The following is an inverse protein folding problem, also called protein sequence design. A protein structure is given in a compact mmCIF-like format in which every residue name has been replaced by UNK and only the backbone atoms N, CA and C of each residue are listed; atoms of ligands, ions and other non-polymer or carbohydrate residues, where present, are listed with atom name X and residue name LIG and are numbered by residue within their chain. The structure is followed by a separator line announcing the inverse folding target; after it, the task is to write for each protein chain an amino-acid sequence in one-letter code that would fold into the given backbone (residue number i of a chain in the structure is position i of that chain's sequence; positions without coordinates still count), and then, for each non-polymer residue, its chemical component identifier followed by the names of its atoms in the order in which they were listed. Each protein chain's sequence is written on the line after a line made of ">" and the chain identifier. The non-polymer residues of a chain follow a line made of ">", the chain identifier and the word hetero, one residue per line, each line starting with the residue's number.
data_IF_949873940898
#
_entry.id   IF_949873940898
#
_cell.length_a   1.000
_cell.length_b   1.000
_cell.length_c   1.000
_cell.angle_alpha   90.00
_cell.angle_beta   90.00
_cell.angle_gamma   90.00
#
_symmetry.space_group_name_H-M   'P 1'
#
loop_
_entity.id
_entity.type
_entity.pdbx_description
1 polymer ?
#
# COMPACT_ATOMS: atom_id res chain seq x y z
N UNK A 1 0.98 -15.05 8.61
CA UNK A 1 2.38 -13.82 8.68
C UNK A 1 2.81 -12.96 7.87
N UNK A 2 2.69 -11.45 8.05
CA UNK A 2 3.00 -11.06 6.71
C UNK A 2 4.29 -11.26 6.42
N UNK A 3 4.70 -11.69 5.15
CA UNK A 3 5.81 -11.59 4.27
C UNK A 3 6.45 -9.98 3.19
N UNK A 4 7.60 -10.35 3.45
CA UNK A 4 8.51 -8.93 2.58
C UNK A 4 7.75 -9.02 0.68
N UNK A 5 7.71 -10.30 0.47
CA UNK A 5 7.11 -10.44 -0.59
C UNK A 5 5.55 -10.33 -1.14
N UNK A 6 4.58 -9.99 -0.15
CA UNK A 6 3.20 -9.75 0.39
C UNK A 6 3.40 -8.00 0.18
N UNK A 7 3.95 -7.34 0.57
CA UNK A 7 4.54 -5.59 0.25
C UNK A 7 4.59 -5.68 -0.88
N UNK A 8 6.04 -6.21 -1.65
CA UNK A 8 6.42 -6.10 -3.15
C UNK A 8 5.46 -6.09 -4.25
N UNK A 9 4.25 -7.36 -3.88
CA UNK A 9 3.39 -7.75 -4.87
C UNK A 9 2.23 -6.40 -4.61
N UNK A 10 2.00 -6.44 -3.50
CA UNK A 10 0.94 -5.61 -3.73
C UNK A 10 1.26 -3.75 -4.00
N UNK A 11 2.42 -3.57 -3.52
CA UNK A 11 3.60 -2.23 -3.99
C UNK A 11 3.45 -2.01 -5.75
N UNK A 12 3.57 -3.42 -6.18
CA UNK A 12 3.95 -3.04 -7.56
C UNK A 12 2.86 -3.22 -8.36
N UNK A 13 1.33 -2.98 -8.06
CA UNK A 13 0.08 -2.60 -8.22
C UNK A 13 -0.16 -1.47 -7.95
N UNK A 14 0.51 -0.69 -7.00
CA UNK A 14 -0.09 0.33 -6.62
C UNK A 14 0.74 1.97 -6.83
N UNK A 15 0.24 2.72 -6.92
CA UNK A 15 0.69 4.33 -7.14
C UNK A 15 0.75 4.75 -5.97
N UNK A 16 2.12 4.84 -4.93
CA UNK A 16 2.18 5.82 -3.77
C UNK A 16 1.35 7.00 -4.12
N UNK A 17 0.70 7.05 -3.27
CA UNK A 17 -0.15 8.31 -3.07
C UNK A 17 0.73 9.54 -1.69
N UNK A 18 0.98 9.03 -0.76
CA UNK A 18 1.72 9.53 0.20
C UNK A 18 2.57 8.38 1.53
N UNK A 19 2.61 9.02 2.11
CA UNK A 19 3.04 8.70 3.72
C UNK A 19 3.06 9.16 5.01
N UNK A 20 2.20 9.04 5.53
CA UNK A 20 1.99 9.84 7.13
C UNK A 20 1.57 8.96 8.24
N UNK A 21 2.24 9.10 9.48
CA UNK A 21 2.32 8.64 10.72
C UNK A 21 2.04 7.09 10.32
N UNK A 22 3.55 5.90 9.77
CA UNK A 22 3.14 5.32 9.67
C UNK A 22 2.57 4.52 8.91
N UNK A 23 1.40 5.38 8.33
CA UNK A 23 0.85 4.70 6.80
C UNK A 23 1.29 5.04 5.50
N UNK A 24 1.33 4.00 4.92
CA UNK A 24 1.51 4.36 3.47
C UNK A 24 0.04 4.40 2.52
N UNK A 25 -0.38 5.61 1.60
CA UNK A 25 -1.57 5.41 1.15
C UNK A 25 -1.41 5.09 -0.31
N UNK A 26 -2.21 4.18 -0.92
CA UNK A 26 -1.70 3.54 -2.17
C UNK A 26 -3.76 3.65 -3.11
N UNK A 27 -2.76 3.90 -4.19
CA UNK A 27 -3.96 3.99 -4.94
C UNK A 27 -3.50 3.18 -5.78
N UNK A 28 -4.81 2.15 -6.04
CA UNK A 28 -4.98 0.85 -6.70
C UNK A 28 -5.93 1.05 -7.94
N UNK A 29 -5.91 0.24 -8.91
CA UNK A 29 -6.94 -0.32 -9.66
C UNK A 29 -7.95 -1.16 -9.66
N UNK A 30 -9.21 -0.72 -9.69
CA UNK A 30 -10.28 -1.67 -9.07
C UNK A 30 -10.73 -2.36 -10.10
N UNK A 31 -9.84 -3.36 -10.12
CA UNK A 31 -10.08 -4.81 -11.12
C UNK A 31 -10.27 -6.03 -9.69
N UNK A 32 -10.53 -6.83 -10.80
CA UNK A 32 -10.92 -8.10 -9.63
C UNK A 32 -9.96 -8.59 -9.28
N UNK A 33 -8.62 -8.68 -9.98
CA UNK A 33 -7.50 -9.50 -9.32
C UNK A 33 -6.75 -8.84 -8.21
N UNK A 34 -6.69 -7.54 -8.83
CA UNK A 34 -6.02 -6.11 -7.46
C UNK A 34 -7.03 -5.84 -6.57
N UNK A 35 -8.17 -6.56 -6.25
CA UNK A 35 -9.41 -5.71 -5.43
C UNK A 35 -9.15 -7.39 -4.86
N UNK A 36 -9.31 -8.77 -5.22
CA UNK A 36 -8.82 -9.99 -4.63
C UNK A 36 -7.77 -9.78 -3.27
N UNK A 37 -6.81 -9.38 -4.61
CA UNK A 37 -4.95 -9.28 -3.64
C UNK A 37 -5.29 -8.07 -2.50
N UNK A 38 -5.59 -7.11 -2.88
CA UNK A 38 -6.03 -6.44 -1.77
C UNK A 38 -6.68 -6.64 -0.06
N UNK A 39 -8.04 -7.43 -0.57
CA UNK A 39 -8.57 -7.92 0.08
C UNK A 39 -7.81 -9.13 1.52
N UNK A 40 -7.50 -10.00 0.70
CA UNK A 40 -6.71 -10.84 1.07
C UNK A 40 -5.64 -10.59 1.86
N UNK A 41 -4.56 -9.18 1.30
CA UNK A 41 -3.39 -8.59 2.35
C UNK A 41 -4.23 -7.55 3.25
N UNK A 42 -5.45 -7.26 3.91
CA UNK A 42 -6.24 -7.02 4.46
C UNK A 42 -6.89 -8.08 5.48
N UNK A 43 -7.14 -9.06 5.43
CA UNK A 43 -7.09 -10.31 6.05
C UNK A 43 -5.50 -10.43 6.87
N UNK A 44 -4.42 -10.56 6.21
CA UNK A 44 -3.38 -10.70 6.90
C UNK A 44 -2.84 -9.41 7.21
N UNK A 45 -3.59 -9.18 7.48
CA UNK A 45 -3.83 -7.46 8.61
C UNK A 45 -2.99 -6.40 7.95
N UNK A 46 -2.01 -6.28 6.59
CA UNK A 46 -1.12 -5.55 6.16
C UNK A 46 -1.61 -4.62 5.46
N UNK A 47 -2.98 -4.35 5.35
CA UNK A 47 -3.91 -3.40 4.53
C UNK A 47 -5.03 -3.30 5.70
N UNK A 48 -5.36 -2.03 5.85
CA UNK A 48 -6.32 -1.38 6.80
C UNK A 48 -7.54 -2.17 5.97
N UNK A 49 -8.91 -2.82 6.99
CA UNK A 49 -9.61 -3.51 6.12
C UNK A 49 -10.48 -2.40 5.51
N UNK A 50 -10.46 -1.33 5.42
CA UNK A 50 -11.30 -0.29 4.63
C UNK A 50 -10.66 0.07 3.63
N UNK A 51 -11.60 0.40 2.49
CA UNK A 51 -10.79 1.20 1.63
C UNK A 51 -11.75 2.24 0.98
N UNK A 52 -11.59 3.02 0.47
CA UNK A 52 -11.84 4.42 -0.50
C UNK A 52 -11.71 4.30 -1.70
N UNK A 53 -13.36 4.13 -2.50
CA UNK A 53 -13.29 4.71 -3.75
C UNK A 53 -14.17 6.07 -4.08
N UNK A 54 -13.86 6.77 -5.22
CA UNK A 54 -14.57 8.11 -5.54
C UNK A 54 -15.71 7.29 -6.82
N UNK A 55 -16.69 8.07 -6.49
CA UNK A 55 -18.06 8.10 -7.48
C UNK A 55 -18.35 9.19 -7.73
N UNK A 56 -18.99 9.58 -9.02
CA UNK A 56 -20.13 10.64 -9.26
C UNK A 56 -19.30 11.72 -7.91
N UNK A 57 -18.16 12.31 -7.69
CA UNK A 57 -17.61 13.26 -7.36
C UNK A 57 -17.82 12.80 -5.76
N UNK A 58 -18.26 12.18 -5.09
CA UNK A 58 -18.06 11.54 -3.57
C UNK A 58 -16.93 10.19 -3.27
N UNK A 59 -16.26 10.81 -2.02
CA UNK A 59 -15.54 10.04 -1.65
C UNK A 59 -16.49 8.77 -0.96
N UNK A 60 -16.39 7.27 -0.62
CA UNK A 60 -17.25 6.19 0.09
C UNK A 60 -16.44 5.48 0.10
N UNK A 61 -15.92 5.38 2.17
CA UNK A 61 -15.79 4.63 2.37
C UNK A 61 -16.50 2.98 3.10
N UNK A 62 -15.54 1.85 2.64
CA UNK A 62 -16.15 0.83 2.58
C UNK A 62 -15.16 -0.58 3.43
N UNK A 63 -15.45 -1.26 4.24
CA UNK A 63 -15.09 -2.33 4.24
C UNK A 63 -14.67 -3.41 3.16
N UNK A 64 -13.19 -4.13 3.24
CA UNK A 64 -13.37 -4.91 2.08
C UNK A 64 -14.35 -6.42 2.24
N UNK A 65 -14.32 -7.05 1.34
CA UNK A 65 -15.63 -8.14 1.21
C UNK A 65 -14.95 -8.87 -0.31
N UNK A 66 -15.98 -10.20 -0.61
CA UNK A 66 -15.62 -10.55 -1.77
C UNK A 66 -15.80 -10.09 -2.92
N UNK A 67 -15.46 -10.27 -3.71
CA UNK A 67 -15.64 -9.41 -5.11
C UNK A 67 -16.84 -9.42 -6.40
N UNK A 68 -17.75 -10.60 -5.50
CA UNK A 68 -18.75 -11.18 -5.80
C UNK A 68 -19.97 -10.09 -5.40
N UNK A 69 -19.44 -9.71 -4.41
CA UNK A 69 -20.40 -9.29 -3.07
C UNK A 69 -20.20 -7.25 -3.84
N UNK A 70 -19.58 -7.08 -4.31
CA UNK A 70 -19.04 -5.64 -4.56
C UNK A 70 -20.25 -5.34 -5.40
N UNK A 71 -20.78 -3.93 -4.77
CA UNK A 71 -22.41 -3.77 -5.86
C UNK A 71 -21.75 -3.00 -7.17
N UNK A 72 -22.98 -3.63 -7.97
CA UNK A 72 -22.62 -3.36 -9.46
C UNK A 72 -22.20 -2.25 -9.84
N UNK A 73 -22.93 -0.97 -9.27
CA UNK A 73 -22.07 -0.03 -9.50
C UNK A 73 -20.72 0.70 -9.46
N UNK A 74 -20.15 0.11 -8.82
CA UNK A 74 -18.76 -0.19 -8.75
C UNK A 74 -18.19 -1.03 -9.77
N UNK A 75 -18.73 -1.94 -9.94
CA UNK A 75 -18.05 -2.96 -11.16
C UNK A 75 -18.56 -2.69 -12.61
N UNK A 76 -19.33 -1.82 -12.47
CA UNK A 76 -19.77 -1.43 -13.93
C UNK A 76 -18.95 0.06 -14.79
N UNK A 77 -17.86 0.23 -14.27
CA UNK A 77 -16.77 0.91 -14.39
C UNK A 77 -16.76 1.98 -14.53
N UNK A 78 -17.68 2.62 -13.34
CA UNK A 78 -17.57 4.01 -12.47
C UNK A 78 -17.05 4.72 -11.52
N UNK A 79 -16.09 2.98 -11.01
CA UNK A 79 -14.90 3.72 -10.44
C UNK A 79 -13.66 3.09 -11.02
N UNK A 80 -12.59 3.70 -11.57
CA UNK A 80 -11.86 3.26 -11.81
C UNK A 80 -10.70 2.76 -10.97
N UNK A 81 -10.17 3.28 -9.68
CA UNK A 81 -9.04 3.49 -8.21
C UNK A 81 -9.68 3.37 -7.31
N UNK A 82 -9.07 2.36 -6.66
CA UNK A 82 -9.73 2.86 -4.94
C UNK A 82 -8.37 2.71 -4.06
N UNK A 83 -8.74 3.47 -3.37
CA UNK A 83 -7.58 4.09 -1.99
C UNK A 83 -7.48 3.20 -0.59
N UNK A 84 -6.16 2.83 -0.66
CA UNK A 84 -5.72 1.87 0.66
C UNK A 84 -4.74 2.38 1.78
N UNK A 85 -5.01 2.35 2.58
CA UNK A 85 -3.83 2.64 3.68
C UNK A 85 -3.11 1.28 4.21
N UNK A 86 -1.65 0.69 4.10
CA UNK A 86 -1.02 0.19 4.43
C UNK A 86 -0.43 0.36 5.57
N UNK A 87 -0.35 -0.24 6.96
CA UNK A 87 0.10 -0.07 8.38
C UNK A 87 1.85 -0.40 7.85
N UNK A 88 2.89 0.55 7.85
CA UNK A 88 4.07 0.23 8.04
C UNK A 88 4.95 -0.15 9.17
N UNK A 89 4.00 0.12 10.21
CA UNK A 89 4.13 0.39 11.56
C UNK A 89 4.21 -1.13 12.15
N UNK A 90 3.33 -2.05 11.91
CA UNK A 90 2.72 -3.60 11.65
C UNK A 90 4.46 -4.39 11.29
N UNK A 91 5.02 -3.70 10.42
CA UNK A 91 6.47 -4.18 10.00
C UNK A 91 7.74 -3.63 10.91
N UNK A 92 7.10 -2.84 11.53
CA UNK A 92 8.50 -2.01 13.09
C UNK A 92 8.71 -3.03 14.18
N UNK A 93 9.80 -3.42 13.62
CA UNK A 93 10.47 -4.46 14.56
C UNK A 93 11.32 -5.79 14.04
N UNK A 94 10.96 -5.74 12.65
CA UNK A 94 11.69 -7.20 11.70
C UNK A 94 12.36 -6.02 10.31
N UNK A 95 12.14 -4.50 10.04
CA UNK A 95 12.40 -4.25 8.90
C UNK A 95 12.10 -2.33 9.09
N UNK A 96 13.31 -1.84 9.08
CA UNK A 96 13.50 -0.35 8.97
C UNK A 96 12.85 0.48 7.87
N UNK A 97 12.28 1.41 8.32
CA UNK A 97 11.83 2.06 7.41
C UNK A 97 11.86 3.58 7.15
N UNK A 98 11.84 4.16 5.94
CA UNK A 98 12.34 5.31 5.55
C UNK A 98 11.66 6.11 4.64
N UNK A 99 11.35 7.48 4.73
CA UNK A 99 10.44 8.27 3.75
C UNK A 99 11.21 8.11 2.37
N UNK A 100 12.62 8.79 2.55
CA UNK A 100 13.44 9.30 1.55
C UNK A 100 15.00 8.65 1.72
N UNK A 101 16.01 9.31 1.02
CA UNK A 101 17.56 8.83 1.27
C UNK A 101 17.95 9.37 1.69
N UNK A 102 17.36 10.75 2.32
CA UNK A 102 17.75 11.87 3.57
C UNK A 102 17.73 11.37 4.33
N UNK A 103 16.42 11.15 5.00
CA UNK A 103 15.91 10.39 6.21
C UNK A 103 16.68 9.32 6.57
N UNK A 104 17.00 8.08 5.75
CA UNK A 104 17.93 7.25 5.96
C UNK A 104 19.43 8.14 6.23
N UNK A 105 19.94 8.69 5.63
CA UNK A 105 21.19 9.14 5.66
C UNK A 105 21.57 9.95 7.49
N UNK A 106 20.15 10.51 7.96
CA UNK A 106 20.54 11.35 8.84
C UNK A 106 20.27 10.42 10.11
N UNK A 107 19.52 9.20 10.01
CA UNK A 107 18.98 8.82 10.83
C UNK A 107 19.66 7.46 11.07
N UNK A 108 20.35 6.84 10.11
CA UNK A 108 21.03 5.39 10.16
C UNK A 108 22.02 5.77 9.10
N UNK A 109 23.49 6.40 9.05
CA UNK A 109 24.75 6.23 8.44
C UNK A 109 25.04 5.10 7.96
N UNK A 110 24.81 3.81 9.29
CA UNK A 110 24.50 2.91 8.20
C UNK A 110 23.39 1.99 8.50
N UNK A 111 22.96 1.79 7.19
CA UNK A 111 21.20 0.92 7.40
C UNK A 111 21.53 -0.20 8.03
N UNK A 112 20.56 -0.70 8.24
CA UNK A 112 20.35 -2.80 8.53
C UNK A 112 20.06 -2.58 7.67
N UNK A 113 20.40 -4.54 7.41
CA UNK A 113 20.68 -5.48 6.51
C UNK A 113 18.94 -5.38 5.58
N UNK A 114 18.36 -4.82 6.23
CA UNK A 114 16.92 -4.44 5.03
C UNK A 114 16.34 -3.48 5.94
N UNK A 115 15.84 -2.64 4.85
CA UNK A 115 15.05 -1.46 4.88
C UNK A 115 13.83 -1.00 3.54
N UNK A 116 13.08 -0.40 3.92
CA UNK A 116 12.00 0.13 3.01
C UNK A 116 12.41 1.60 2.77
N UNK A 117 12.75 1.89 1.78
CA UNK A 117 12.46 3.51 0.97
C UNK A 117 11.42 3.72 0.59
N UNK A 118 10.66 5.08 1.01
CA UNK A 118 9.22 4.52 0.44
C UNK A 118 9.66 5.35 -1.15
N UNK A 119 10.13 6.89 -0.83
CA UNK A 119 10.27 7.39 -2.37
C UNK A 119 12.34 7.67 -2.83
N UNK A 120 12.54 7.26 -3.27
CA UNK A 120 13.82 7.08 -3.42
C UNK A 120 14.01 8.07 -4.87
N UNK A 121 14.52 9.02 -5.05
CA UNK A 121 15.40 9.40 -5.94
C UNK A 121 16.19 9.15 -7.11
N UNK A 122 16.85 8.03 -6.85
CA UNK A 122 17.16 6.88 -7.85
C UNK A 122 16.63 6.12 -8.77
N UNK A 123 15.11 6.08 -8.23
CA UNK A 123 14.13 5.15 -8.35
C UNK A 123 12.80 5.57 -9.29
N UNK A 124 12.89 7.22 -9.57
CA UNK A 124 11.75 8.06 -9.64
C UNK A 124 10.79 8.23 -9.27
N UNK A 125 10.97 8.18 -7.67
CA UNK A 125 10.05 8.28 -6.50
C UNK A 125 9.33 7.24 -5.85
N UNK A 126 9.83 6.09 -6.52
CA UNK A 126 9.00 4.61 -6.62
C UNK A 126 9.76 4.10 -4.82
N UNK A 127 8.78 3.26 -4.32
CA UNK A 127 9.55 2.30 -2.80
C UNK A 127 10.50 1.75 -3.49
N UNK A 128 11.33 1.62 -2.88
CA UNK A 128 12.87 0.97 -2.87
C UNK A 128 12.90 -0.04 -2.01
N UNK A 129 12.45 -1.08 -2.25
CA UNK A 129 12.85 -2.54 -0.84
C UNK A 129 14.18 -2.64 -1.39
N UNK A 130 15.31 -2.47 -0.14
CA UNK A 130 16.19 -3.29 -0.23
C UNK A 130 16.12 -4.95 0.59
N UNK A 131 16.59 -5.82 -0.58
CA UNK A 131 16.33 -7.25 -0.06
C UNK A 131 17.36 -7.66 0.68
N UNK A 132 18.16 -7.38 0.79
CA UNK A 132 19.35 -8.06 1.98
C UNK A 132 21.08 -7.27 1.17
#
# INVERSE_FOLDING_TARGET
>A
MVSFENIKEILNKSKIMGYDNGFLTLELQFEQEVFDLAFKRSEQYLLEPQYEVELNSKIYKRNFHAWSDSPSMLQSGGVKYFIVSMNLDRLRGQIEVFYDEKELVANRPLAGNRFILISSTTNEGKCTICPD
#
